data_IF_800092247680
#
_entry.id   IF_800092247680
#
_cell.length_a   1.000
_cell.length_b   1.000
_cell.length_c   1.000
_cell.angle_alpha   90.00
_cell.angle_beta   90.00
_cell.angle_gamma   90.00
#
_symmetry.space_group_name_H-M   'P 1'
#
loop_
_entity.id
_entity.type
_entity.pdbx_description
1 polymer ?
#
# COMPACT_ATOMS: atom_id res chain seq x y z
N UNK A 1 8.02 13.64 6.10
CA UNK A 1 7.19 14.03 6.58
C UNK A 1 6.51 15.07 5.37
N UNK A 2 7.47 15.57 4.83
CA UNK A 2 6.45 16.76 3.82
C UNK A 2 5.84 16.26 2.81
N UNK A 3 6.90 15.18 1.90
CA UNK A 3 6.25 14.16 0.94
C UNK A 3 4.86 12.72 1.06
N UNK A 4 4.84 12.59 2.53
CA UNK A 4 3.64 11.66 2.95
C UNK A 4 2.88 12.25 2.96
N UNK A 5 2.58 13.74 3.66
CA UNK A 5 1.35 14.60 3.40
C UNK A 5 0.98 14.91 1.76
N UNK A 6 1.79 15.39 0.92
CA UNK A 6 1.51 15.49 -0.52
C UNK A 6 0.61 14.20 -1.00
N UNK A 7 1.23 13.27 -0.66
CA UNK A 7 0.54 11.91 -0.91
C UNK A 7 -0.94 12.04 -0.83
N UNK A 8 -0.85 11.63 0.50
CA UNK A 8 -1.99 11.98 1.24
C UNK A 8 -3.31 13.13 0.93
N UNK A 9 -2.68 13.66 0.43
CA UNK A 9 -3.61 15.15 0.23
C UNK A 9 -4.02 14.91 -1.81
N UNK A 10 -3.19 13.91 -2.15
CA UNK A 10 -3.52 13.96 -3.25
C UNK A 10 -4.71 13.01 -3.44
N UNK A 11 -4.74 11.86 -2.80
CA UNK A 11 -5.21 10.74 -2.81
C UNK A 11 -6.64 10.86 -2.09
N UNK A 12 -6.62 12.51 -1.10
CA UNK A 12 -8.05 12.37 -1.06
C UNK A 12 -8.94 13.33 -2.20
N UNK A 13 -8.17 14.08 -2.67
CA UNK A 13 -8.50 14.91 -3.96
C UNK A 13 -9.04 14.38 -5.03
N UNK A 14 -8.68 13.07 -4.83
CA UNK A 14 -8.77 11.97 -6.37
C UNK A 14 -9.58 11.15 -5.43
N UNK A 15 -9.99 10.74 -4.49
CA UNK A 15 -11.43 10.14 -4.26
C UNK A 15 -12.25 11.11 -4.41
N UNK A 16 -12.17 12.73 -4.00
CA UNK A 16 -13.44 13.42 -4.26
C UNK A 16 -13.61 13.57 -5.58
N UNK A 17 -12.63 13.95 -6.03
CA UNK A 17 -12.69 13.65 -7.32
C UNK A 17 -13.98 12.66 -8.75
N UNK A 18 -13.39 11.33 -8.16
CA UNK A 18 -14.42 9.62 -8.84
C UNK A 18 -15.93 10.38 -8.06
N UNK A 19 -15.82 10.75 -6.94
CA UNK A 19 -17.34 10.62 -5.88
C UNK A 19 -17.98 11.90 -7.20
N UNK A 20 -17.40 12.85 -7.40
CA UNK A 20 -18.40 13.69 -7.95
C UNK A 20 -18.44 13.38 -9.74
N UNK A 21 -17.26 12.55 -10.04
CA UNK A 21 -17.25 12.04 -11.43
C UNK A 21 -18.97 10.99 -11.70
N UNK A 22 -18.67 9.84 -10.53
CA UNK A 22 -19.91 9.32 -10.17
C UNK A 22 -21.17 9.63 -10.32
N UNK A 23 -20.97 10.78 -9.51
CA UNK A 23 -22.64 11.58 -9.62
C UNK A 23 -23.28 12.39 -11.12
N UNK A 24 -22.28 12.42 -11.73
CA UNK A 24 -22.54 12.82 -13.28
C UNK A 24 -22.85 12.15 -14.19
N UNK A 25 -22.23 10.80 -13.56
CA UNK A 25 -22.18 9.50 -14.44
C UNK A 25 -22.09 9.71 -16.13
N UNK A 26 -20.39 10.35 -15.84
CA UNK A 26 -19.89 10.37 -17.53
C UNK A 26 -19.81 9.12 -17.91
N UNK A 27 -19.77 8.98 -18.76
CA UNK A 27 -19.55 7.39 -19.67
C UNK A 27 -18.44 7.70 -20.53
N UNK A 28 -18.71 7.99 -21.85
CA UNK A 28 -17.65 7.73 -22.76
C UNK A 28 -16.63 8.89 -22.54
N UNK A 29 -15.69 9.06 -21.46
CA UNK A 29 -15.01 9.92 -20.98
C UNK A 29 -13.68 8.64 -21.39
N UNK A 30 -12.30 9.21 -21.55
CA UNK A 30 -10.80 8.95 -21.57
C UNK A 30 -10.31 9.56 -20.53
N UNK A 31 -9.11 9.07 -19.70
CA UNK A 31 -8.87 9.63 -18.59
C UNK A 31 -6.79 9.41 -19.23
N UNK A 32 -6.35 10.42 -19.29
CA UNK A 32 -4.84 10.20 -19.14
C UNK A 32 -4.47 10.62 -18.02
N UNK A 33 -3.53 9.98 -17.37
CA UNK A 33 -2.27 10.05 -16.44
C UNK A 33 -1.32 10.54 -16.26
N UNK A 34 -1.08 12.08 -16.16
CA UNK A 34 0.55 12.52 -17.01
C UNK A 34 1.53 12.33 -15.93
N UNK A 35 2.01 10.83 -16.02
CA UNK A 35 2.86 10.30 -14.95
C UNK A 35 4.56 10.67 -15.91
N UNK A 36 5.61 10.33 -15.32
CA UNK A 36 6.82 10.60 -16.25
C UNK A 36 7.45 9.70 -16.65
N UNK A 37 6.63 8.62 -18.02
CA UNK A 37 6.81 7.87 -18.97
C UNK A 37 7.70 7.71 -19.48
N UNK A 38 8.32 8.57 -20.05
CA UNK A 38 9.43 9.00 -21.32
C UNK A 38 8.08 8.90 -22.52
N UNK A 39 6.95 9.46 -22.40
CA UNK A 39 5.83 9.46 -23.74
C UNK A 39 5.28 7.91 -23.88
N UNK A 40 6.19 6.93 -23.02
CA UNK A 40 5.84 5.17 -23.14
C UNK A 40 3.98 5.31 -22.55
N UNK A 41 3.42 4.29 -23.14
CA UNK A 41 2.12 3.72 -22.74
C UNK A 41 2.01 2.67 -21.77
N UNK A 42 1.73 3.01 -20.41
CA UNK A 42 1.40 2.78 -19.18
C UNK A 42 0.01 2.12 -19.47
N UNK A 43 -0.36 0.84 -18.78
CA UNK A 43 -1.86 0.33 -19.25
C UNK A 43 -1.60 -0.63 -18.08
N UNK A 44 -0.97 -0.61 -17.31
CA UNK A 44 -0.95 -1.80 -15.93
C UNK A 44 -0.06 -0.75 -14.85
N UNK A 45 -0.60 -0.87 -13.95
CA UNK A 45 0.27 -1.20 -12.28
C UNK A 45 -0.53 -1.27 -11.02
N UNK A 46 0.75 -1.92 -10.42
CA UNK A 46 0.07 -2.91 -8.73
C UNK A 46 -0.42 -1.31 -7.97
N UNK A 47 -1.18 -1.89 -7.09
CA UNK A 47 -1.69 -1.29 -5.97
C UNK A 47 -0.24 -1.28 -5.23
N UNK A 48 -0.54 0.30 -4.34
CA UNK A 48 0.15 0.93 -3.25
C UNK A 48 -0.87 1.25 -2.23
N UNK A 49 -0.32 0.15 -1.14
CA UNK A 49 -1.00 0.17 0.23
C UNK A 49 -0.07 0.42 1.43
N UNK A 50 -0.15 1.62 1.60
CA UNK A 50 0.70 2.17 3.12
C UNK A 50 0.60 1.62 4.69
N UNK A 51 0.74 1.50 5.26
CA UNK A 51 0.43 1.28 6.56
C UNK A 51 1.38 2.05 7.42
N UNK A 52 1.01 2.08 8.93
CA UNK A 52 1.69 2.40 10.09
C UNK A 52 0.79 1.32 11.32
N UNK A 53 1.51 0.23 11.50
CA UNK A 53 1.03 -0.15 12.71
C UNK A 53 1.81 0.35 13.80
N UNK A 54 0.22 0.68 15.23
CA UNK A 54 0.75 1.25 16.50
C UNK A 54 0.84 0.36 17.51
N UNK A 55 1.77 -0.28 18.74
CA UNK A 55 1.78 -1.07 19.48
C UNK A 55 1.33 -0.03 21.08
N UNK A 56 0.90 0.27 21.39
CA UNK A 56 0.82 0.37 22.98
C UNK A 56 0.83 -0.76 23.78
N UNK A 57 1.67 -0.83 25.07
CA UNK A 57 1.83 -1.49 26.22
C UNK A 57 2.22 -0.85 27.40
N UNK A 58 3.03 -1.50 28.25
CA UNK A 58 2.78 -0.47 29.90
C UNK A 58 4.14 -1.13 30.03
N UNK A 59 4.78 0.52 30.48
CA UNK A 59 6.14 0.46 30.70
C UNK A 59 6.26 -0.27 32.10
N UNK A 60 7.70 -0.61 31.98
CA UNK A 60 7.97 -1.35 33.97
C UNK A 60 9.64 -1.52 33.91
N UNK A 61 9.97 -1.58 34.49
CA UNK A 61 11.77 -2.05 34.66
C UNK A 61 12.09 -3.31 34.32
N UNK A 62 12.81 -3.52 33.40
CA UNK A 62 13.57 -4.50 32.46
C UNK A 62 13.89 -5.60 33.25
N UNK A 63 14.05 -5.43 34.37
CA UNK A 63 14.29 -7.12 35.41
C UNK A 63 13.37 -7.54 35.73
N UNK A 64 11.57 -7.47 35.66
CA UNK A 64 10.38 -7.57 35.98
C UNK A 64 9.73 -7.22 34.41
N UNK A 65 9.95 -8.51 33.80
CA UNK A 65 8.98 -8.48 32.45
C UNK A 65 7.54 -8.35 32.56
N UNK A 66 7.17 -9.51 33.81
CA UNK A 66 6.04 -10.07 33.33
C UNK A 66 5.27 -8.50 34.21
N UNK A 67 5.66 -7.71 34.79
CA UNK A 67 4.92 -6.68 35.21
C UNK A 67 4.46 -5.67 34.17
N UNK A 68 5.47 -6.01 33.05
CA UNK A 68 4.86 -4.84 32.01
C UNK A 68 3.98 -5.52 30.46
N UNK A 69 4.12 -4.63 29.64
CA UNK A 69 4.30 -5.35 28.25
C UNK A 69 5.18 -4.58 27.21
N UNK A 70 5.69 -5.44 26.45
CA UNK A 70 6.70 -4.71 25.91
C UNK A 70 6.23 -4.68 24.43
N UNK A 71 5.64 -3.61 24.11
CA UNK A 71 5.69 -3.34 22.60
C UNK A 71 6.29 -3.63 21.55
N UNK A 72 7.53 -3.37 21.54
CA UNK A 72 8.66 -4.28 21.08
C UNK A 72 8.43 -5.31 20.72
N UNK A 73 8.51 -6.71 21.94
CA UNK A 73 8.47 -7.84 21.09
C UNK A 73 6.80 -8.22 20.57
N UNK A 74 5.91 -7.11 20.78
CA UNK A 74 4.60 -7.43 20.30
C UNK A 74 4.89 -7.32 18.88
N UNK A 75 5.09 -5.90 18.45
CA UNK A 75 6.04 -5.48 17.14
C UNK A 75 6.93 -6.74 16.71
N UNK A 76 7.60 -6.82 17.16
CA UNK A 76 8.38 -8.16 16.55
C UNK A 76 7.76 -9.53 16.17
N UNK A 77 6.50 -10.09 16.71
CA UNK A 77 5.90 -10.79 16.71
C UNK A 77 4.69 -10.28 15.46
N UNK A 78 4.83 -9.55 15.09
CA UNK A 78 3.38 -8.66 14.21
C UNK A 78 4.52 -8.69 12.82
N UNK A 79 5.67 -8.48 13.18
CA UNK A 79 6.96 -8.48 11.65
C UNK A 79 7.03 -9.78 11.35
N UNK A 80 7.15 -10.96 12.24
CA UNK A 80 7.18 -11.92 11.75
C UNK A 80 6.00 -12.79 11.10
N UNK A 81 4.75 -12.60 11.26
CA UNK A 81 3.81 -12.85 10.72
C UNK A 81 3.40 -11.86 9.44
N UNK A 82 3.68 -10.74 9.53
CA UNK A 82 4.39 -10.15 8.23
C UNK A 82 5.16 -10.72 6.92
N UNK A 83 6.50 -10.95 7.37
CA UNK A 83 6.97 -12.02 6.97
C UNK A 83 6.93 -13.50 6.17
N UNK A 84 6.12 -14.53 7.10
CA UNK A 84 5.01 -15.25 7.12
C UNK A 84 4.34 -14.92 5.67
N UNK A 85 3.28 -13.52 5.23
CA UNK A 85 2.57 -13.41 4.24
C UNK A 85 3.26 -13.16 3.05
N UNK A 86 4.32 -12.37 3.36
CA UNK A 86 5.28 -12.15 2.00
C UNK A 86 5.79 -13.78 1.64
N UNK A 87 6.28 -14.67 2.46
CA UNK A 87 6.35 -15.83 1.62
C UNK A 87 5.39 -16.43 0.98
N UNK A 88 4.05 -16.31 1.84
CA UNK A 88 2.86 -17.39 1.24
C UNK A 88 3.17 -16.27 -0.12
N UNK A 89 2.89 -15.13 -0.39
CA UNK A 89 2.24 -14.15 -1.79
C UNK A 89 3.17 -14.78 -2.17
N UNK A 90 4.73 -14.57 -2.73
CA UNK A 90 5.32 -14.96 -3.13
C UNK A 90 5.42 -16.73 -3.85
N UNK A 91 4.86 -17.66 -3.07
CA UNK A 91 5.49 -18.53 -3.54
C UNK A 91 3.80 -19.30 -4.04
N UNK A 92 2.60 -17.88 -3.64
CA UNK A 92 1.42 -18.14 -5.12
C UNK A 92 1.12 -17.11 -5.65
N UNK A 93 2.04 -16.87 -6.57
CA UNK A 93 1.49 -15.57 -7.62
C UNK A 93 0.67 -15.75 -8.42
N UNK A 94 -0.20 -14.49 -9.29
CA UNK A 94 -1.41 -14.77 -9.55
C UNK A 94 -1.01 -15.02 -11.16
N UNK A 95 -2.27 -16.14 -11.30
CA UNK A 95 -1.66 -16.56 -12.33
C UNK A 95 -1.92 -15.72 -14.21
N UNK A 96 -0.91 -15.67 -14.70
CA UNK A 96 -0.82 -14.55 -16.10
C UNK A 96 -0.22 -13.52 -15.36
N UNK A 97 0.41 -13.59 -14.85
CA UNK A 97 0.33 -11.88 -13.74
C UNK A 97 1.78 -11.39 -14.86
N UNK A 98 1.39 -10.20 -15.20
CA UNK A 98 1.99 -9.26 -16.13
C UNK A 98 3.32 -8.18 -15.81
N UNK A 99 3.53 -8.46 -14.13
CA UNK A 99 4.32 -7.86 -13.60
C UNK A 99 5.54 -8.17 -13.00
N UNK A 100 6.29 -7.32 -12.61
CA UNK A 100 7.61 -7.82 -12.52
C UNK A 100 8.52 -7.41 -11.19
N UNK A 101 8.27 -8.37 -9.92
CA UNK A 101 8.02 -9.66 -9.91
C UNK A 101 6.23 -9.63 -9.98
N UNK A 102 6.10 -10.79 -10.13
CA UNK A 102 4.95 -11.72 -10.77
C UNK A 102 3.76 -11.52 -9.82
N UNK A 103 4.48 -11.44 -8.35
CA UNK A 103 3.59 -11.54 -7.21
C UNK A 103 3.31 -10.24 -6.54
N UNK A 104 2.41 -10.38 -5.28
CA UNK A 104 2.36 -9.38 -4.27
C UNK A 104 3.33 -8.97 -3.37
N UNK A 105 3.75 -7.95 -3.75
CA UNK A 105 5.31 -7.65 -2.58
C UNK A 105 4.49 -7.10 -1.48
N UNK A 106 5.40 -6.73 -0.22
CA UNK A 106 5.14 -6.97 1.04
C UNK A 106 6.77 -6.28 1.50
N UNK A 107 6.68 -4.93 2.26
CA UNK A 107 7.95 -4.59 2.57
C UNK A 107 7.85 -4.04 3.72
N UNK A 108 8.38 -4.29 4.81
CA UNK A 108 8.58 -3.59 6.11
C UNK A 108 9.65 -2.12 5.82
N UNK A 109 9.17 -1.27 6.14
CA UNK A 109 9.77 0.29 5.75
C UNK A 109 10.72 0.65 7.00
N UNK A 110 10.10 0.07 8.04
CA UNK A 110 10.86 0.90 9.61
C UNK A 110 10.11 0.58 10.50
N UNK A 111 10.54 0.24 11.78
CA UNK A 111 10.22 -0.12 13.38
C UNK A 111 10.93 1.04 14.48
N UNK A 112 10.28 1.58 15.06
CA UNK A 112 10.62 2.22 16.12
C UNK A 112 10.29 2.33 17.68
N UNK A 113 11.07 1.91 18.67
CA UNK A 113 10.07 2.01 19.94
C UNK A 113 11.31 1.76 21.01
N UNK A 114 10.90 2.00 21.94
CA UNK A 114 11.26 2.17 23.67
C UNK A 114 12.09 2.50 23.56
N UNK A 115 12.61 3.11 24.64
CA UNK A 115 13.70 4.46 25.00
C UNK A 115 14.76 3.96 25.93
N UNK A 116 15.20 2.90 26.50
CA UNK A 116 16.22 2.34 27.34
C UNK A 116 16.18 1.17 27.14
N UNK A 117 17.40 0.51 27.66
CA UNK A 117 17.62 -0.98 27.76
C UNK A 117 17.03 -1.90 28.74
N UNK A 118 17.08 -1.01 29.48
CA UNK A 118 16.26 -1.02 31.19
C UNK A 118 14.86 -0.79 31.52
N UNK A 119 14.54 -0.35 30.41
CA UNK A 119 12.58 -0.45 30.76
C UNK A 119 11.81 -0.56 29.90
N UNK A 120 10.91 -1.57 29.90
CA UNK A 120 9.86 -2.30 29.17
C UNK A 120 9.15 -1.39 27.90
N UNK A 121 9.47 -1.55 27.22
CA UNK A 121 9.21 -0.32 25.63
C UNK A 121 7.43 -0.32 26.33
N UNK A 122 6.79 0.57 26.45
CA UNK A 122 5.30 0.82 26.33
C UNK A 122 4.92 1.22 24.74
N UNK A 123 5.82 1.53 23.73
CA UNK A 123 5.75 2.32 22.51
C UNK A 123 6.27 1.42 21.56
N UNK A 124 5.19 0.86 20.40
CA UNK A 124 6.34 0.71 19.15
C UNK A 124 5.85 0.89 18.17
N UNK A 125 6.04 1.20 17.02
CA UNK A 125 5.26 1.41 15.87
C UNK A 125 6.31 0.39 14.12
N UNK A 126 5.50 -0.01 13.50
CA UNK A 126 5.90 -0.73 12.52
C UNK A 126 5.67 -0.09 11.24
N UNK A 127 6.62 0.79 10.45
CA UNK A 127 5.70 0.94 8.68
C UNK A 127 5.95 0.26 7.80
N UNK A 128 5.03 -0.27 7.30
CA UNK A 128 4.94 -1.15 6.02
C UNK A 128 4.37 -0.99 5.49
N UNK A 129 4.38 -1.39 3.91
CA UNK A 129 3.77 -1.24 2.19
C UNK A 129 3.46 -2.76 2.03
N UNK A 130 2.38 -2.66 1.26
CA UNK A 130 1.82 -3.74 0.40
C UNK A 130 1.68 -3.26 -1.07
N UNK A 131 1.83 -3.83 -1.93
CA UNK A 131 1.86 -3.88 -3.44
C UNK A 131 0.97 -5.17 -4.07
N UNK A 132 -0.09 -4.67 -3.58
CA UNK A 132 -0.89 -5.99 -4.89
C UNK A 132 -0.80 -6.54 -6.08
N UNK A 133 -1.16 -7.06 -6.98
CA UNK A 133 -1.08 -7.40 -7.80
C UNK A 133 -2.76 -7.69 -8.39
N UNK A 134 -3.26 -7.78 -7.25
CA UNK A 134 -4.69 -7.78 -7.24
C UNK A 134 -5.18 -7.94 -6.23
N UNK A 135 -6.88 -7.29 -6.53
CA UNK A 135 -7.46 -6.89 -4.87
C UNK A 135 -7.57 -7.64 -3.92
N UNK A 136 -7.56 -9.03 -4.81
CA UNK A 136 -8.10 -9.96 -3.57
C UNK A 136 -6.51 -10.38 -2.56
N UNK A 137 -5.47 -9.88 -3.00
CA UNK A 137 -4.04 -10.51 -2.22
C UNK A 137 -4.17 -8.77 -1.15
N UNK A 138 -4.50 -7.56 -1.57
CA UNK A 138 -4.81 -6.78 -0.03
C UNK A 138 -5.64 -7.31 0.82
N UNK A 139 -7.34 -7.58 0.17
CA UNK A 139 -7.87 -8.27 1.07
C UNK A 139 -7.59 -9.73 2.01
N UNK A 140 -6.64 -10.11 1.21
CA UNK A 140 -6.12 -11.50 2.42
C UNK A 140 -5.29 -11.21 3.34
N UNK A 141 -4.24 -10.05 2.55
CA UNK A 141 -3.28 -9.91 3.75
C UNK A 141 -3.46 -9.27 5.00
N UNK A 142 -4.67 -8.01 4.46
CA UNK A 142 -5.66 -7.41 5.99
C UNK A 142 -6.33 -8.34 7.03
N UNK A 143 -7.24 -9.21 5.86
CA UNK A 143 -7.64 -10.00 6.89
C UNK A 143 -7.08 -11.25 7.78
N UNK A 144 -5.55 -11.40 7.36
CA UNK A 144 -4.52 -12.19 8.07
C UNK A 144 -4.21 -11.46 8.89
N UNK A 145 -3.93 -10.07 9.10
CA UNK A 145 -3.08 -9.22 9.69
C UNK A 145 -3.99 -8.72 11.56
N UNK A 146 -5.62 -8.66 10.44
CA UNK A 146 -6.51 -8.45 11.56
C UNK A 146 -7.14 -9.42 12.53
N UNK A 147 -7.25 -10.20 11.94
CA UNK A 147 -7.50 -11.69 12.30
C UNK A 147 -5.95 -12.02 13.53
N UNK A 148 -4.88 -11.56 13.18
CA UNK A 148 -3.58 -12.67 14.16
C UNK A 148 -3.94 -11.21 15.53
N UNK A 149 -4.01 -9.90 15.05
CA UNK A 149 -3.86 -9.18 15.91
C UNK A 149 -5.15 -9.52 17.03
N UNK A 150 -5.87 -9.34 16.48
CA UNK A 150 -7.61 -9.23 17.15
C UNK A 150 -7.45 -10.62 17.84
N UNK A 151 -6.89 -12.00 17.38
CA UNK A 151 -7.28 -12.98 18.02
C UNK A 151 -6.01 -13.76 18.85
N UNK A 152 -4.93 -13.11 18.58
CA UNK A 152 -3.50 -13.54 19.44
C UNK A 152 -2.92 -12.35 19.90
N UNK A 153 -2.45 -11.35 19.40
CA UNK A 153 -1.61 -10.28 20.17
C UNK A 153 -2.36 -10.13 21.08
N UNK A 154 -3.68 -9.08 20.72
CA UNK A 154 -4.62 -8.17 21.76
C UNK A 154 -4.88 -9.06 22.80
N UNK A 155 -5.15 -10.56 22.61
CA UNK A 155 -5.64 -10.89 23.84
C UNK A 155 -4.58 -11.68 24.58
N UNK A 156 -3.17 -11.77 24.44
CA UNK A 156 -2.25 -12.05 24.65
C UNK A 156 -1.35 -10.79 25.45
N UNK A 157 -1.65 -9.64 25.26
CA UNK A 157 -1.16 -7.74 25.73
C UNK A 157 -2.43 -7.91 26.80
N UNK A 158 -3.41 -7.98 26.59
CA UNK A 158 -4.80 -7.44 27.59
C UNK A 158 -4.68 -9.16 29.29
N UNK A 159 -4.13 -9.70 29.04
CA UNK A 159 -3.46 -10.58 29.98
C UNK A 159 -2.89 -10.01 31.27
N UNK A 160 -1.92 -9.11 30.77
CA UNK A 160 -0.93 -8.31 32.16
C UNK A 160 -1.22 -7.33 31.96
N UNK A 161 -2.10 -6.01 30.82
CA UNK A 161 -2.46 -4.81 30.90
C UNK A 161 -3.70 -5.06 29.70
N UNK A 162 -4.81 -4.99 30.27
CA UNK A 162 -5.88 -4.68 29.95
C UNK A 162 -6.32 -3.49 28.99
N UNK A 163 -5.16 -2.01 29.42
CA UNK A 163 -5.42 -1.07 28.35
C UNK A 163 -4.36 -1.33 27.23
N UNK A 164 -3.91 -2.30 26.97
CA UNK A 164 -3.03 -2.55 25.67
C UNK A 164 -3.79 -2.32 24.53
N UNK A 165 -3.28 -1.68 23.59
CA UNK A 165 -3.71 -1.43 21.93
C UNK A 165 -3.07 -2.00 21.28
N UNK A 166 -3.42 -2.52 19.43
CA UNK A 166 -2.53 -2.40 18.61
C UNK A 166 -3.29 -1.56 17.87
N UNK A 167 -3.32 -0.03 16.96
CA UNK A 167 -3.59 0.01 16.01
C UNK A 167 -3.00 0.69 14.66
N UNK A 168 -4.10 0.27 13.86
CA UNK A 168 -3.31 0.15 12.55
C UNK A 168 -3.84 1.26 11.42
N UNK A 169 -3.50 2.28 11.24
CA UNK A 169 -3.14 3.79 10.65
C UNK A 169 -3.49 3.33 9.19
N UNK A 170 -3.48 3.74 8.53
CA UNK A 170 -3.54 3.55 6.86
C UNK A 170 -3.23 5.00 6.18
N UNK A 171 -1.97 5.13 5.58
CA UNK A 171 -1.60 6.00 5.24
C UNK A 171 -2.28 6.34 4.00
N UNK A 172 -2.32 5.42 3.07
CA UNK A 172 -2.96 5.48 1.73
C UNK A 172 -3.04 4.06 1.13
N UNK A 173 -4.03 3.85 0.28
CA UNK A 173 -4.51 3.27 -0.59
C UNK A 173 -4.65 3.52 -1.85
N UNK A 174 -3.53 3.07 -2.64
CA UNK A 174 -4.21 3.41 -4.37
C UNK A 174 -4.29 1.66 -4.71
N UNK A 175 -5.49 1.76 -5.17
CA UNK A 175 -5.82 0.95 -6.25
C UNK A 175 -4.71 0.32 -7.18
N UNK A 176 -4.60 -0.98 -7.52
CA UNK A 176 -4.08 -1.31 -9.01
C UNK A 176 -4.94 -0.67 -10.21
N UNK A 177 -4.14 -1.02 -11.41
CA UNK A 177 -4.51 -0.64 -12.87
C UNK A 177 -4.50 -1.36 -13.46
N UNK A 178 -5.00 -2.26 -14.52
CA UNK A 178 -5.53 -3.48 -14.78
C UNK A 178 -5.28 -3.50 -15.90
N UNK A 179 -4.85 -4.43 -16.93
CA UNK A 179 -4.76 -4.05 -18.51
C UNK A 179 -6.12 -4.39 -19.28
N UNK A 180 -6.49 -3.61 -20.00
CA UNK A 180 -7.97 -3.92 -20.97
C UNK A 180 -7.60 -4.21 -21.98
N UNK A 181 -8.21 -5.32 -22.78
CA UNK A 181 -7.84 -5.83 -24.09
C UNK A 181 -8.12 -5.21 -24.51
N UNK A 182 -9.07 -4.22 -24.65
CA UNK A 182 -9.35 -2.83 -25.79
C UNK A 182 -9.45 -1.88 -24.62
N UNK A 183 -8.80 -0.90 -25.03
CA UNK A 183 -8.75 0.54 -24.08
C UNK A 183 -8.84 1.55 -25.17
N UNK A 184 -10.10 2.51 -25.44
CA UNK A 184 -9.98 3.67 -25.84
C UNK A 184 -8.82 4.98 -26.03
N UNK A 185 -8.54 4.63 -24.50
CA UNK A 185 -7.39 5.62 -23.79
C UNK A 185 -5.80 5.24 -24.50
N UNK A 186 -5.63 3.95 -24.82
CA UNK A 186 -4.00 3.08 -25.03
C UNK A 186 -4.48 3.31 -26.24
N UNK A 187 -5.74 3.68 -27.31
CA UNK A 187 -5.79 3.65 -29.12
C UNK A 187 -5.34 4.93 -29.40
N UNK A 188 -6.40 5.72 -28.06
CA UNK A 188 -6.17 7.65 -28.44
C UNK A 188 -4.80 7.71 -28.40
N UNK A 189 -4.12 7.44 -27.50
CA UNK A 189 -2.29 7.88 -26.75
C UNK A 189 -1.23 7.09 -28.30
N UNK A 190 -1.84 6.17 -28.62
CA UNK A 190 -0.92 5.90 -29.96
C UNK A 190 -1.15 6.40 -31.12
N UNK A 191 -1.97 6.74 -31.08
CA UNK A 191 -2.44 7.95 -32.52
C UNK A 191 -1.74 8.83 -32.69
N UNK A 192 -1.41 9.56 -31.13
CA UNK A 192 -1.08 10.78 -31.10
C UNK A 192 0.28 10.73 -31.29
N UNK A 193 1.35 9.77 -30.35
CA UNK A 193 2.76 9.89 -29.57
C UNK A 193 3.42 8.43 -31.27
N UNK A 194 2.51 7.90 -31.59
CA UNK A 194 3.18 6.52 -32.79
C UNK A 194 3.50 5.51 -31.56
N UNK A 195 3.41 5.34 -30.39
CA UNK A 195 4.14 4.10 -29.87
C UNK A 195 2.97 3.34 -29.53
N UNK A 196 3.03 1.92 -30.45
CA UNK A 196 2.07 0.93 -29.55
C UNK A 196 2.35 0.03 -28.52
N UNK A 197 3.51 0.52 -27.92
CA UNK A 197 3.81 -0.61 -26.97
C UNK A 197 2.69 -0.52 -25.56
N UNK A 198 2.76 -1.30 -24.97
CA UNK A 198 2.06 -1.48 -23.83
C UNK A 198 2.86 -2.10 -22.69
N UNK A 199 3.10 -1.02 -22.00
CA UNK A 199 4.12 -1.47 -20.59
C UNK A 199 3.14 -1.17 -19.43
N UNK A 200 4.64 -2.35 -18.27
CA UNK A 200 3.60 -1.93 -16.88
C UNK A 200 4.77 -1.32 -16.25
N UNK A 201 3.71 -0.40 -14.76
CA UNK A 201 5.07 -0.54 -13.74
C UNK A 201 4.60 -1.21 -12.26
N UNK A 202 5.39 -0.78 -11.68
CA UNK A 202 4.95 -1.24 -10.09
C UNK A 202 4.86 -0.11 -8.68
N UNK A 203 4.82 1.59 -9.35
CA UNK A 203 4.52 2.00 -8.77
C UNK A 203 3.01 2.41 -9.04
N UNK A 204 2.49 2.87 -8.03
CA UNK A 204 0.81 3.12 -8.23
C UNK A 204 0.40 4.46 -8.74
N UNK A 205 -0.62 4.87 -9.40
CA UNK A 205 -1.38 5.86 -9.96
C UNK A 205 -2.35 6.25 -9.42
N UNK A 206 -3.41 7.39 -10.07
CA UNK A 206 -4.77 7.57 -9.52
C UNK A 206 -5.36 6.78 -10.57
N UNK A 207 -4.97 6.22 -11.73
CA UNK A 207 -5.48 5.30 -13.19
C UNK A 207 -6.43 4.34 -12.67
N UNK A 208 -6.28 3.28 -11.82
CA UNK A 208 -7.00 2.38 -10.83
C UNK A 208 -7.86 2.95 -10.66
N UNK A 209 -8.65 3.93 -10.16
CA UNK A 209 -9.54 5.16 -9.34
C UNK A 209 -10.61 5.24 -10.86
N UNK A 210 -10.05 6.04 -11.72
CA UNK A 210 -10.80 6.01 -12.82
C UNK A 210 -11.34 5.05 -13.72
N UNK A 211 -10.73 4.02 -13.82
CA UNK A 211 -10.53 2.61 -14.21
C UNK A 211 -11.72 2.16 -13.56
N UNK A 212 -12.03 2.00 -12.05
CA UNK A 212 -12.84 1.32 -11.30
C UNK A 212 -14.13 1.78 -11.76
N UNK A 213 -14.44 3.55 -11.90
CA UNK A 213 -15.63 3.99 -12.13
C UNK A 213 -15.55 3.73 -13.72
N UNK A 214 -15.55 2.93 -14.66
CA UNK A 214 -15.68 2.65 -15.98
C UNK A 214 -15.37 3.71 -16.85
N UNK A 215 -14.58 4.62 -16.54
CA UNK A 215 -13.49 5.42 -17.53
C UNK A 215 -12.37 4.64 -18.24
N UNK A 216 -11.96 4.78 -19.53
CA UNK A 216 -10.95 4.22 -20.11
C UNK A 216 -9.84 4.99 -20.21
N UNK A 217 -8.97 4.44 -19.45
CA UNK A 217 -7.22 4.60 -18.55
C UNK A 217 -6.11 4.64 -19.10
N UNK A 218 -5.22 5.76 -18.83
CA UNK A 218 -3.72 5.40 -19.46
C UNK A 218 -2.87 6.78 -19.03
N UNK A 219 -1.78 5.57 -18.38
CA UNK A 219 -0.68 6.43 -18.19
C UNK A 219 0.18 7.37 -19.11
N UNK A 220 0.57 8.30 -19.05
CA UNK A 220 1.25 8.22 -20.23
C UNK A 220 1.60 9.99 -20.08
N UNK A 221 2.76 10.73 -19.80
CA UNK A 221 3.62 11.62 -20.10
C UNK A 221 5.23 11.84 -20.00
N UNK A 222 5.64 13.48 -20.13
CA UNK A 222 6.95 13.74 -20.26
C UNK A 222 8.00 13.12 -19.47
N UNK A 223 8.91 13.08 -19.45
CA UNK A 223 10.08 12.98 -18.35
C UNK A 223 10.40 11.69 -17.97
N UNK A 224 11.16 11.42 -17.14
CA UNK A 224 10.99 9.74 -16.23
C UNK A 224 10.98 9.75 -15.07
N UNK A 225 10.58 8.59 -14.50
CA UNK A 225 10.40 8.33 -13.32
C UNK A 225 11.88 8.29 -12.49
N UNK A 226 13.00 8.30 -13.32
CA UNK A 226 14.20 7.64 -12.58
C UNK A 226 14.33 9.29 -12.06
N UNK A 227 14.07 10.52 -12.29
CA UNK A 227 14.10 11.76 -11.79
C UNK A 227 12.84 12.27 -11.02
N UNK A 228 12.10 11.33 -10.40
CA UNK A 228 11.12 11.51 -9.83
C UNK A 228 11.90 11.02 -8.05
N UNK A 229 11.77 11.96 -7.06
CA UNK A 229 12.25 12.07 -5.83
C UNK A 229 13.42 12.13 -5.49
N UNK A 230 14.47 12.49 -6.67
CA UNK A 230 15.56 13.06 -6.22
C UNK A 230 15.44 13.89 -5.63
N UNK A 231 16.76 14.63 -4.75
CA UNK A 231 16.92 16.03 -4.00
C UNK A 231 18.21 16.31 -4.96
N UNK A 232 17.99 17.43 -5.81
CA UNK A 232 18.86 18.26 -6.43
C UNK A 232 19.65 18.78 -5.95
#
# INVERSE_FOLDING_TARGET
HRLIRRQRQMCIRDRLLIKELKKRNIKDAICVVGEPTNMKIIDAHKGCYEYTTHFYGLAGHGSQPDKGVNAVEYASKFIQKLLEIREHLKNNPPKNSIFNPPYTTLQIGGISGGIARNVIADKCKVDWELRPVVKKDGEFVNGEIDKFINEKLLPEMKKTYSGSKIEKEIIGEIVGFDREEKSDACELVSSITGDNSRNVVSFGTEAGLFQEIGISTVVCGPGSIEQAHKVD
#
